data_IF_804418934240
#
_entry.id   IF_804418934240
#
_cell.length_a   1.000
_cell.length_b   1.000
_cell.length_c   1.000
_cell.angle_alpha   90.00
_cell.angle_beta   90.00
_cell.angle_gamma   90.00
#
_symmetry.space_group_name_H-M   'P 1'
#
loop_
_entity.id
_entity.type
_entity.pdbx_description
1 polymer ?
#
# COMPACT_ATOMS: atom_id res chain seq x y z
N UNK A 1 -22.50 -6.24 -5.86
CA UNK A 1 -21.09 -6.21 -5.19
C UNK A 1 -21.02 -7.21 -4.86
N UNK A 2 -19.29 -7.71 -4.87
CA UNK A 2 -18.96 -8.92 -4.62
C UNK A 2 -19.30 -8.99 -3.23
N UNK A 3 -19.30 -9.93 -2.22
CA UNK A 3 -19.27 -9.95 -0.83
C UNK A 3 -18.04 -10.27 -0.58
N UNK A 4 -17.07 -9.49 0.59
CA UNK A 4 -16.15 -10.04 1.17
C UNK A 4 -16.24 -10.64 2.41
N UNK A 5 -15.93 -11.63 2.09
CA UNK A 5 -16.21 -12.41 3.83
C UNK A 5 -14.83 -12.68 4.68
N UNK A 6 -14.92 -12.50 5.92
CA UNK A 6 -13.88 -12.59 7.00
C UNK A 6 -12.98 -14.03 6.72
N UNK A 7 -12.19 -13.98 6.92
CA UNK A 7 -11.18 -15.22 6.85
C UNK A 7 -11.41 -16.00 8.27
N UNK A 8 -11.33 -17.28 8.11
CA UNK A 8 -10.33 -18.14 7.42
C UNK A 8 -11.20 -18.64 6.12
N UNK A 9 -10.99 -19.00 5.34
CA UNK A 9 -11.16 -19.54 3.70
C UNK A 9 -11.47 -20.44 3.86
N UNK A 10 -12.94 -20.63 3.30
CA UNK A 10 -13.64 -21.96 3.17
C UNK A 10 -12.97 -23.30 2.57
N UNK A 11 -12.23 -23.10 1.34
CA UNK A 11 -11.10 -23.96 0.87
C UNK A 11 -9.93 -23.82 0.55
N UNK A 12 -9.09 -24.83 0.99
CA UNK A 12 -7.87 -24.75 0.87
C UNK A 12 -6.92 -23.63 -0.42
N UNK A 13 -6.28 -22.60 1.01
CA UNK A 13 -6.22 -21.78 -0.60
C UNK A 13 -4.52 -22.07 -1.04
N UNK A 14 -4.26 -21.67 -2.64
CA UNK A 14 -3.00 -22.29 -3.26
C UNK A 14 -2.57 -20.57 -3.49
N UNK A 15 -2.01 -19.90 -2.71
CA UNK A 15 -1.69 -18.58 -3.24
C UNK A 15 -0.67 -18.53 -3.74
N UNK A 16 -0.26 -17.53 -4.59
CA UNK A 16 0.31 -17.05 -5.27
C UNK A 16 1.27 -15.55 -5.11
N UNK A 17 2.66 -15.80 -5.52
CA UNK A 17 3.61 -14.90 -4.55
C UNK A 17 4.17 -14.41 -5.89
N UNK A 18 4.29 -12.82 -5.46
CA UNK A 18 5.27 -12.08 -6.61
C UNK A 18 6.28 -11.88 -5.88
N UNK A 19 7.44 -11.94 -7.03
CA UNK A 19 9.04 -11.20 -6.46
C UNK A 19 9.46 -10.00 -6.91
N UNK A 20 9.55 -9.16 -6.04
CA UNK A 20 9.91 -7.95 -6.41
C UNK A 20 11.46 -7.83 -6.18
N UNK A 21 12.11 -7.34 -7.38
CA UNK A 21 13.78 -7.80 -7.06
C UNK A 21 14.34 -6.81 -6.76
N UNK A 22 15.46 -6.91 -5.88
CA UNK A 22 16.33 -6.42 -5.42
C UNK A 22 16.71 -5.32 -6.57
N UNK A 23 17.51 -3.41 -6.38
CA UNK A 23 16.93 -2.57 -7.62
C UNK A 23 15.89 -2.20 -7.56
N UNK A 24 14.70 -2.65 -7.15
CA UNK A 24 13.32 -2.39 -8.00
C UNK A 24 12.96 -1.02 -6.63
N UNK A 25 12.37 0.02 -7.99
CA UNK A 25 11.57 1.38 -7.16
C UNK A 25 10.75 0.96 -6.90
N UNK A 26 9.99 1.54 -5.13
CA UNK A 26 9.32 2.08 -5.11
C UNK A 26 8.81 3.28 -4.60
N UNK A 27 7.77 3.74 -5.13
CA UNK A 27 7.07 5.14 -5.41
C UNK A 27 6.36 5.38 -3.52
N UNK A 28 6.66 6.00 -2.76
CA UNK A 28 5.69 6.51 -1.56
C UNK A 28 5.61 7.96 -1.34
N UNK A 29 4.20 8.54 -1.65
CA UNK A 29 3.53 9.54 -1.04
C UNK A 29 3.23 9.56 0.30
N UNK A 30 3.54 10.81 1.23
CA UNK A 30 3.93 10.63 2.74
C UNK A 30 3.30 12.28 3.26
N UNK A 31 2.84 12.38 4.43
CA UNK A 31 2.20 13.51 4.99
C UNK A 31 3.49 13.83 6.04
N UNK A 32 4.80 14.58 6.22
CA UNK A 32 5.59 14.31 7.32
C UNK A 32 4.82 15.21 8.19
N UNK A 33 3.87 15.95 8.33
CA UNK A 33 3.09 15.96 9.63
C UNK A 33 2.34 15.29 10.21
N UNK A 34 2.01 14.01 9.37
CA UNK A 34 1.00 12.81 9.64
C UNK A 34 1.71 11.57 10.73
N UNK A 35 1.15 11.29 11.70
CA UNK A 35 2.14 10.11 12.38
C UNK A 35 3.30 9.97 12.32
N UNK A 36 4.06 11.03 12.47
CA UNK A 36 5.51 10.86 12.30
C UNK A 36 6.44 10.61 10.93
N UNK A 37 5.34 10.04 9.94
CA UNK A 37 5.82 9.78 8.76
C UNK A 37 6.98 10.41 7.84
N UNK A 38 7.36 9.48 8.22
CA UNK A 38 9.26 9.40 6.80
C UNK A 38 9.27 8.43 6.00
N UNK A 39 10.15 8.49 4.76
CA UNK A 39 10.40 7.66 3.59
C UNK A 39 10.44 6.35 3.90
N UNK A 40 10.85 5.89 4.98
CA UNK A 40 11.16 4.81 5.59
C UNK A 40 10.53 4.19 7.07
N UNK A 41 9.80 5.16 7.39
CA UNK A 41 9.35 4.85 8.80
C UNK A 41 7.65 3.70 8.55
N UNK A 42 7.66 2.53 8.87
CA UNK A 42 6.56 1.79 9.31
C UNK A 42 5.45 1.92 10.34
N UNK A 43 4.30 2.49 9.88
CA UNK A 43 3.30 2.98 10.74
C UNK A 43 2.90 2.07 11.93
N UNK A 44 2.92 1.79 12.91
CA UNK A 44 2.65 0.83 14.11
C UNK A 44 1.10 1.38 15.01
N UNK A 45 0.92 2.61 15.17
CA UNK A 45 -0.19 2.84 15.07
C UNK A 45 -1.38 2.74 13.81
N UNK A 46 -2.21 1.80 14.86
CA UNK A 46 -3.31 1.39 13.58
C UNK A 46 -4.41 0.37 14.38
N UNK A 47 -5.62 -0.36 13.59
CA UNK A 47 -5.30 -0.43 11.92
C UNK A 47 -6.38 1.05 11.37
N UNK A 48 -5.81 1.80 10.83
CA UNK A 48 -6.38 2.75 9.87
C UNK A 48 -6.94 2.19 8.31
N UNK A 49 -5.53 2.17 7.59
CA UNK A 49 -5.82 1.52 6.47
C UNK A 49 -6.29 0.23 5.93
N UNK A 50 -7.10 0.41 4.38
CA UNK A 50 -6.79 -1.41 3.91
C UNK A 50 -5.94 -2.17 4.10
N UNK A 51 -5.52 -3.04 4.82
CA UNK A 51 -4.26 -4.39 4.63
C UNK A 51 -3.66 -3.99 5.73
N UNK A 52 -3.67 -2.70 6.68
CA UNK A 52 -3.27 -2.78 8.01
C UNK A 52 -3.17 -4.14 9.00
N UNK A 53 -2.16 -4.64 9.31
CA UNK A 53 -2.37 -6.24 10.36
C UNK A 53 -2.08 -5.71 11.36
N UNK A 54 -2.00 -4.48 12.52
CA UNK A 54 -1.81 -4.04 13.26
C UNK A 54 -3.16 -5.15 14.43
N UNK A 55 -3.07 -5.21 15.54
CA UNK A 55 -3.43 -6.23 16.17
C UNK A 55 -4.77 -5.93 16.87
N UNK A 56 -5.08 -4.52 17.11
CA UNK A 56 -6.36 -3.86 17.37
C UNK A 56 -7.88 -4.23 16.56
N UNK A 57 -8.80 -4.71 16.81
CA UNK A 57 -9.89 -4.98 15.92
C UNK A 57 -10.52 -3.76 15.54
N UNK A 58 -10.46 -3.55 14.45
CA UNK A 58 -11.68 -2.45 13.66
C UNK A 58 -13.16 -2.11 14.60
N UNK A 59 -13.33 -0.92 15.19
CA UNK A 59 -12.48 0.28 14.38
C UNK A 59 -11.63 0.82 15.31
N UNK A 60 -11.32 0.09 16.58
CA UNK A 60 -9.99 0.20 17.26
C UNK A 60 -8.90 0.69 16.67
N UNK A 61 -7.90 1.31 17.58
CA UNK A 61 -7.13 2.05 16.87
C UNK A 61 -5.55 2.07 18.29
N UNK A 62 -4.80 1.56 18.22
CA UNK A 62 -3.70 1.21 19.54
C UNK A 62 -1.95 0.78 18.93
N UNK A 63 -1.54 1.67 19.34
CA UNK A 63 0.07 1.05 18.79
C UNK A 63 0.14 -0.39 19.12
N UNK A 64 0.94 -0.59 18.15
CA UNK A 64 1.39 -1.75 17.78
C UNK A 64 2.45 -2.11 17.24
N UNK A 65 3.87 -1.91 18.31
CA UNK A 65 4.92 -1.82 18.19
C UNK A 65 5.49 -3.07 17.31
N UNK A 66 5.27 -4.19 17.11
CA UNK A 66 5.84 -5.22 16.51
C UNK A 66 5.24 -5.37 15.25
N UNK A 67 4.04 -5.08 14.71
CA UNK A 67 3.65 -4.57 13.67
C UNK A 67 3.67 -3.49 12.82
N UNK A 68 4.61 -2.89 12.17
CA UNK A 68 4.22 -1.49 11.19
C UNK A 68 4.06 -1.85 10.08
N UNK A 69 3.43 -1.13 9.29
CA UNK A 69 3.08 -1.26 7.69
C UNK A 69 3.59 0.06 6.83
N UNK A 70 4.02 -0.08 5.32
CA UNK A 70 3.85 0.66 5.06
C UNK A 70 3.41 0.68 3.57
N UNK A 71 3.08 1.79 2.90
CA UNK A 71 2.07 1.98 1.70
C UNK A 71 3.12 2.35 0.55
N UNK A 72 2.99 1.71 -0.46
CA UNK A 72 3.45 2.57 -1.73
C UNK A 72 3.14 1.60 -3.16
N UNK A 73 3.59 2.26 -4.42
CA UNK A 73 3.42 2.26 -5.66
C UNK A 73 4.54 1.86 -7.00
N UNK A 74 3.95 1.54 -7.86
CA UNK A 74 5.33 1.43 -9.46
C UNK A 74 5.44 2.14 -9.35
N UNK A 75 4.75 3.76 -9.17
CA UNK A 75 4.42 4.71 -10.05
C UNK A 75 3.49 5.61 -9.17
N UNK A 76 4.38 7.10 -9.34
CA UNK A 76 3.42 8.32 -8.98
C UNK A 76 1.93 8.64 -9.10
N UNK A 77 1.42 7.96 -10.47
CA UNK A 77 0.04 8.14 -10.56
C UNK A 77 -0.71 7.31 -9.43
N UNK A 78 -0.55 5.68 -9.12
CA UNK A 78 -1.00 4.88 -8.57
C UNK A 78 -0.77 6.18 -7.20
N UNK A 79 0.00 6.50 -6.39
CA UNK A 79 0.31 6.60 -5.59
C UNK A 79 -0.86 8.20 -5.42
N UNK A 80 -1.20 9.15 -6.28
CA UNK A 80 -1.90 10.52 -6.16
C UNK A 80 -2.97 10.23 -6.59
N UNK A 81 -3.71 8.71 -6.90
CA UNK A 81 -5.25 8.68 -7.36
C UNK A 81 -5.79 7.91 -5.94
N UNK A 82 -4.32 7.07 -5.14
CA UNK A 82 -4.83 6.63 -4.04
C UNK A 82 -5.41 7.78 -2.73
N UNK A 83 -4.04 8.64 -2.76
CA UNK A 83 -4.86 10.11 -1.85
C UNK A 83 -5.84 10.71 -2.55
N UNK A 84 -5.27 11.50 -3.75
CA UNK A 84 -6.63 12.37 -4.17
C UNK A 84 -7.74 11.97 -5.10
N UNK A 85 -7.91 10.40 -5.28
CA UNK A 85 -8.58 9.82 -6.20
C UNK A 85 -9.90 10.12 -5.54
N UNK A 86 -10.95 10.18 -4.06
CA UNK A 86 -12.27 10.06 -4.06
C UNK A 86 -12.16 12.21 -3.96
N UNK A 87 -11.70 12.91 -3.78
CA UNK A 87 -11.35 14.40 -3.55
C UNK A 87 -11.41 15.00 -5.35
N UNK A 88 -10.83 14.21 -5.82
CA UNK A 88 -10.59 14.47 -6.93
C UNK A 88 -9.78 15.76 -7.93
N UNK A 89 -8.94 16.61 -6.46
CA UNK A 89 -7.98 17.15 -6.56
C UNK A 89 -6.90 16.93 -5.64
N UNK A 90 -5.82 17.16 -6.92
CA UNK A 90 -4.28 17.03 -6.56
C UNK A 90 -4.38 18.18 -4.95
N UNK A 91 -4.12 18.46 -4.01
CA UNK A 91 -3.60 19.09 -3.22
C UNK A 91 -1.90 18.69 -3.06
N UNK A 92 -0.60 19.30 -3.93
CA UNK A 92 0.43 18.99 -3.49
C UNK A 92 0.78 19.70 -2.18
N UNK A 93 0.35 20.18 -1.15
CA UNK A 93 0.26 20.78 0.09
C UNK A 93 1.31 20.78 0.98
N UNK A 94 1.47 19.39 2.15
CA UNK A 94 2.65 19.04 2.81
C UNK A 94 3.37 17.97 2.55
N UNK A 95 2.71 17.24 1.11
CA UNK A 95 3.29 15.73 0.70
C UNK A 95 4.52 15.84 0.53
N UNK A 96 4.93 15.11 1.11
CA UNK A 96 6.81 14.53 0.26
C UNK A 96 6.18 13.36 -0.76
N UNK A 97 6.99 13.25 -1.89
CA UNK A 97 7.49 11.54 -2.65
C UNK A 97 8.90 11.20 -2.15
N UNK A 98 8.76 9.87 -1.67
CA UNK A 98 9.86 9.01 -1.99
C UNK A 98 9.91 8.55 -2.61
N UNK A 99 11.15 7.78 -3.68
CA UNK A 99 11.26 6.72 -4.16
C UNK A 99 12.66 5.71 -3.46
N UNK A 100 12.00 4.74 -2.94
CA UNK A 100 12.17 4.08 -2.11
C UNK A 100 12.95 2.97 -3.08
N UNK A 101 14.38 1.79 -2.60
CA UNK A 101 15.18 1.20 -3.54
C UNK A 101 14.86 0.16 -2.79
N UNK A 102 14.55 -1.16 -3.41
CA UNK A 102 14.62 -2.43 -2.53
C UNK A 102 16.25 -2.78 -2.76
N UNK A 103 16.64 -3.21 -1.42
CA UNK A 103 18.42 -4.05 -0.99
C UNK A 103 18.24 -5.21 -1.71
N UNK A 104 17.07 -6.01 -1.20
CA UNK A 104 16.58 -7.36 -1.44
C UNK A 104 15.50 -7.92 -2.21
N UNK A 105 15.32 -8.93 -3.18
CA UNK A 105 14.09 -9.21 -2.81
C UNK A 105 13.29 -9.56 -2.31
N UNK A 106 12.06 -8.87 -2.39
CA UNK A 106 10.81 -9.08 -1.62
C UNK A 106 9.88 -9.93 -2.03
N UNK A 107 9.35 -10.61 -1.04
CA UNK A 107 8.08 -11.82 -1.42
C UNK A 107 6.88 -11.24 -1.04
N UNK A 108 5.88 -11.07 -2.17
CA UNK A 108 4.65 -10.60 -1.86
C UNK A 108 3.88 -11.94 -2.12
N UNK A 109 2.81 -11.64 -1.40
CA UNK A 109 1.36 -12.15 -1.66
C UNK A 109 0.51 -11.16 -2.78
N UNK A 110 0.45 -12.23 -3.95
CA UNK A 110 -0.27 -11.34 -5.02
C UNK A 110 -2.17 -12.09 -4.71
N UNK A 111 -2.30 -10.53 -4.53
CA UNK A 111 -3.77 -10.31 -4.97
C UNK A 111 -4.52 -9.87 -5.73
N UNK A 112 -4.08 -9.85 -7.22
CA UNK A 112 -4.36 -9.33 -8.12
C UNK A 112 -4.63 -10.13 -9.10
N UNK A 113 -6.14 -9.93 -10.07
CA UNK A 113 -6.84 -10.96 -10.64
C UNK A 113 -6.92 -11.83 -9.81
N UNK A 114 -7.12 -13.39 -9.81
CA UNK A 114 -7.31 -14.62 -9.71
C UNK A 114 -6.38 -14.76 -8.37
N UNK A 115 -5.28 -14.14 -7.91
CA UNK A 115 -4.33 -14.01 -6.57
C UNK A 115 -5.57 -14.12 -5.29
N UNK A 116 -6.00 -13.02 -5.41
CA UNK A 116 -7.18 -12.96 -4.33
C UNK A 116 -8.00 -14.40 -4.37
N UNK A 117 -8.57 -14.97 -5.40
CA UNK A 117 -9.47 -16.21 -4.97
C UNK A 117 -8.66 -17.48 -4.54
N UNK A 118 -7.24 -17.74 -4.87
CA UNK A 118 -6.39 -18.06 -4.65
C UNK A 118 -5.80 -17.77 -3.30
N UNK A 119 -5.76 -16.82 -2.55
CA UNK A 119 -5.90 -16.61 -1.48
C UNK A 119 -6.91 -16.93 -0.43
N UNK A 120 -8.35 -17.22 -1.17
CA UNK A 120 -8.91 -17.65 -0.01
C UNK A 120 -9.92 -16.73 -0.03
N UNK A 121 -9.66 -15.52 -0.80
CA UNK A 121 -10.74 -14.06 -0.70
C UNK A 121 -10.79 -14.09 -1.79
N UNK A 122 -11.39 -12.94 -2.29
CA UNK A 122 -12.47 -12.07 -3.46
C UNK A 122 -11.17 -11.16 -4.01
N UNK A 123 -11.35 -10.41 -5.49
CA UNK A 123 -10.56 -9.53 -5.84
C UNK A 123 -11.83 -8.24 -5.27
N UNK A 124 -12.49 -8.23 -5.04
CA UNK A 124 -13.04 -6.77 -4.23
C UNK A 124 -12.05 -6.58 -3.08
N UNK A 125 -11.59 -7.20 -2.39
CA UNK A 125 -11.41 -6.94 -1.10
C UNK A 125 -9.99 -5.91 -1.31
N UNK A 126 -9.45 -6.34 -2.75
CA UNK A 126 -8.53 -4.70 -2.78
C UNK A 126 -9.43 -3.12 -3.70
N UNK A 127 -10.31 -3.34 -3.33
CA UNK A 127 -11.71 -2.40 -3.68
C UNK A 127 -12.81 -1.95 -2.40
N UNK A 128 -12.34 -2.84 -1.39
CA UNK A 128 -13.71 -2.52 -0.22
C UNK A 128 -13.31 -1.49 0.48
N UNK A 129 -14.54 -0.76 0.44
CA UNK A 129 -14.47 0.53 1.67
C UNK A 129 -14.64 -0.13 2.90
N UNK A 130 -15.34 -1.00 2.88
CA UNK A 130 -15.16 -1.84 4.44
C UNK A 130 -13.42 -2.02 4.97
N UNK A 131 -12.97 -1.47 5.61
CA UNK A 131 -11.84 -1.86 5.91
C UNK A 131 -11.50 -2.94 7.06
N UNK A 132 -12.32 -3.25 7.58
CA UNK A 132 -12.75 -4.38 8.37
C UNK A 132 -12.05 -5.71 7.95
N UNK A 133 -12.83 -5.94 6.90
CA UNK A 133 -12.70 -7.58 6.39
C UNK A 133 -11.35 -6.85 5.50
N UNK A 134 -10.53 -6.50 4.90
CA UNK A 134 -9.20 -6.15 4.49
C UNK A 134 -8.03 -6.36 5.47
N UNK A 135 -8.12 -5.72 6.62
CA UNK A 135 -7.61 -5.76 8.08
C UNK A 135 -7.50 -7.57 8.74
N UNK A 136 -8.71 -7.85 8.90
CA UNK A 136 -8.79 -9.15 8.94
C UNK A 136 -8.17 -10.39 8.16
N UNK A 137 -8.16 -9.95 6.91
CA UNK A 137 -7.16 -10.72 6.03
C UNK A 137 -6.12 -10.42 5.81
N UNK A 138 -5.56 -8.99 6.08
CA UNK A 138 -4.12 -8.75 6.56
C UNK A 138 -3.39 -9.41 7.66
N UNK A 139 -3.91 -9.46 8.61
CA UNK A 139 -3.48 -10.63 9.76
C UNK A 139 -3.83 -11.84 9.85
N UNK A 140 -4.80 -12.22 8.95
CA UNK A 140 -4.45 -13.89 8.90
C UNK A 140 -3.07 -14.51 7.48
N UNK A 141 -3.33 -13.56 6.79
CA UNK A 141 -1.77 -13.54 6.04
C UNK A 141 -0.65 -13.43 6.98
N UNK A 142 -0.76 -12.76 7.18
CA UNK A 142 0.63 -12.58 8.64
C UNK A 142 0.45 -13.81 9.26
N UNK A 143 -0.37 -13.86 9.86
CA UNK A 143 -0.17 -15.08 11.37
C UNK A 143 -0.22 -16.25 10.68
N UNK A 144 -0.57 -16.74 9.24
CA UNK A 144 -0.87 -17.87 8.83
C UNK A 144 0.47 -18.30 7.90
N UNK A 145 1.73 -18.03 8.70
CA UNK A 145 3.14 -18.40 7.23
C UNK A 145 3.03 -20.22 7.26
N UNK A 146 2.61 -20.49 7.70
CA UNK A 146 2.37 -22.00 7.12
C UNK A 146 1.83 -22.37 5.56
N UNK A 147 0.79 -21.67 5.90
CA UNK A 147 0.60 -21.39 4.48
C UNK A 147 0.52 -20.34 3.13
N UNK A 148 1.11 -19.03 3.63
CA UNK A 148 1.23 -17.70 2.91
C UNK A 148 2.95 -17.58 3.07
N UNK A 149 3.79 -18.35 3.67
CA UNK A 149 5.01 -18.19 3.81
C UNK A 149 5.32 -17.04 4.76
N UNK A 150 6.56 -16.89 4.80
CA UNK A 150 6.76 -15.51 5.81
C UNK A 150 6.93 -14.28 4.71
N UNK A 151 5.41 -13.33 4.12
CA UNK A 151 5.77 -12.83 3.23
C UNK A 151 5.93 -11.04 3.81
N UNK A 152 6.79 -10.69 3.14
CA UNK A 152 7.29 -9.32 3.12
C UNK A 152 6.41 -8.48 3.07
N UNK A 153 5.18 -8.58 2.69
CA UNK A 153 3.65 -7.90 2.10
C UNK A 153 2.88 -7.95 1.09
N UNK A 154 2.02 -7.65 0.92
CA UNK A 154 1.22 -7.73 -0.53
C UNK A 154 1.31 -6.60 -1.54
N UNK A 155 1.13 -7.26 -2.89
CA UNK A 155 0.55 -6.71 -4.00
C UNK A 155 -0.95 -7.10 -4.56
N UNK A 156 -1.27 -5.69 -4.35
CA UNK A 156 -2.93 -5.38 -5.29
C UNK A 156 -2.88 -4.44 -6.28
N UNK A 157 -4.20 -4.08 -7.03
CA UNK A 157 -4.85 -3.28 -7.56
C UNK A 157 -5.73 -2.21 -6.69
N UNK A 158 -5.03 -0.96 -7.38
CA UNK A 158 -5.53 0.10 -6.56
C UNK A 158 -6.63 0.60 -6.98
N UNK A 159 -7.43 0.82 -6.12
CA UNK A 159 -8.86 0.55 -6.42
C UNK A 159 -9.64 2.21 -7.18
N UNK A 160 -8.42 3.36 -7.37
CA UNK A 160 -9.05 3.96 -8.67
C UNK A 160 -8.42 4.26 -9.98
N UNK A 161 -7.30 3.22 -9.95
CA UNK A 161 -7.08 3.16 -11.53
C UNK A 161 -6.40 1.96 -11.38
N UNK A 162 -6.57 0.84 -10.88
CA UNK A 162 -6.20 -0.91 -11.11
C UNK A 162 -4.30 -0.81 -10.84
N UNK A 163 -3.64 -0.02 -11.18
CA UNK A 163 -2.21 0.13 -10.99
C UNK A 163 -1.72 -0.56 -10.02
N UNK A 164 -0.48 -0.77 -10.05
CA UNK A 164 -0.21 -2.05 -8.66
C UNK A 164 0.20 -1.17 -7.75
N UNK A 165 -0.26 -1.43 -6.62
CA UNK A 165 -0.03 -0.44 -5.41
C UNK A 165 0.43 -2.17 -4.16
N UNK A 166 1.31 -1.51 -2.80
CA UNK A 166 1.96 -2.23 -2.24
C UNK A 166 1.65 -2.49 -0.71
N UNK A 167 1.39 -2.81 0.07
CA UNK A 167 1.26 -3.08 1.67
C UNK A 167 2.42 -3.92 2.29
N UNK A 168 3.28 -3.07 2.38
CA UNK A 168 4.94 -3.93 3.14
C UNK A 168 4.31 -4.14 4.49
N UNK A 169 4.90 -5.22 5.10
CA UNK A 169 5.01 -5.09 6.43
C UNK A 169 6.08 -5.36 7.05
N UNK A 170 6.61 -4.96 8.36
CA UNK A 170 7.80 -4.93 9.10
C UNK A 170 9.07 -5.29 8.52
N UNK A 171 8.83 -6.62 8.24
CA UNK A 171 9.49 -7.82 7.65
C UNK A 171 10.28 -6.82 6.73
N UNK A 172 9.71 -6.31 5.65
CA UNK A 172 10.57 -5.10 4.81
C UNK A 172 11.54 -4.47 5.33
N UNK A 173 11.40 -3.98 6.19
CA UNK A 173 12.18 -2.62 6.76
C UNK A 173 13.33 -2.82 6.90
N UNK A 174 14.24 -3.98 6.74
CA UNK A 174 15.83 -4.31 6.69
C UNK A 174 15.92 -3.92 4.67
N UNK A 175 15.19 -4.06 4.11
CA UNK A 175 14.72 -4.47 2.94
C UNK A 175 14.71 -2.64 1.89
N UNK A 176 14.22 -2.11 2.49
CA UNK A 176 14.32 -0.37 1.55
C UNK A 176 15.50 0.29 2.32
N UNK A 177 15.90 1.21 1.44
CA UNK A 177 16.30 2.37 1.13
C UNK A 177 15.85 3.78 0.35
N UNK A 178 16.72 4.76 0.93
CA UNK A 178 16.03 5.83 0.39
C UNK A 178 17.26 6.73 0.37
N UNK A 179 18.40 7.60 -0.43
CA UNK A 179 18.30 8.59 -0.21
C UNK A 179 18.15 9.53 0.36
N UNK A 180 18.45 10.83 0.93
CA UNK A 180 17.29 12.42 1.51
C UNK A 180 17.14 12.78 -0.93
N UNK A 181 17.97 12.48 -1.09
CA UNK A 181 18.23 13.35 -2.74
C UNK A 181 16.86 12.33 -3.38
N UNK A 182 16.31 11.37 -3.11
CA UNK A 182 15.17 10.86 -3.50
C UNK A 182 14.36 11.26 -2.94
N UNK A 183 13.98 12.06 -2.39
CA UNK A 183 12.77 12.55 -1.24
C UNK A 183 12.48 13.89 -1.81
N UNK A 184 11.62 14.73 -2.29
CA UNK A 184 11.08 15.74 -2.57
C UNK A 184 9.79 16.23 -2.08
N UNK A 185 9.40 17.33 -1.97
CA UNK A 185 8.39 17.97 -1.79
C UNK A 185 7.32 17.57 -3.04
N UNK A 186 6.17 17.22 -3.36
CA UNK A 186 5.03 16.54 -3.88
C UNK A 186 4.60 18.15 -5.05
N UNK A 187 5.15 19.23 -4.41
CA UNK A 187 5.08 20.41 -4.85
C UNK A 187 6.27 20.86 -5.70
N UNK A 188 7.53 20.14 -5.76
CA UNK A 188 8.77 20.46 -6.44
C UNK A 188 8.55 20.59 -8.02
N UNK A 189 9.05 21.74 -8.56
CA UNK A 189 9.26 22.11 -9.75
C UNK A 189 9.24 21.16 -10.74
N UNK A 190 10.26 19.97 -10.54
CA UNK A 190 10.57 18.71 -11.45
C UNK A 190 9.26 18.12 -11.85
N UNK A 191 8.24 18.04 -10.60
CA UNK A 191 7.15 17.02 -10.73
C UNK A 191 5.90 17.46 -11.44
N UNK A 192 6.00 18.86 -11.65
CA UNK A 192 4.95 19.83 -11.60
C UNK A 192 4.26 19.10 -13.15
N UNK A 193 4.97 18.77 -14.26
CA UNK A 193 4.64 18.44 -15.47
C UNK A 193 3.84 16.74 -15.52
N UNK A 194 4.71 15.98 -14.44
CA UNK A 194 3.87 15.10 -14.22
C UNK A 194 2.91 14.00 -13.62
N UNK A 195 2.91 16.06 -12.66
CA UNK A 195 1.44 15.75 -11.80
C UNK A 195 0.23 15.75 -12.97
N UNK A 196 0.22 17.16 -13.66
CA UNK A 196 -0.28 17.27 -14.58
C UNK A 196 -1.01 16.10 -15.44
N UNK A 197 0.25 15.40 -16.06
CA UNK A 197 -0.18 14.40 -17.27
C UNK A 197 -0.82 13.02 -16.29
N UNK A 198 -0.79 12.81 -15.43
CA UNK A 198 -1.18 11.55 -14.36
C UNK A 198 -2.86 12.63 -13.90
N UNK A 199 -2.74 14.02 -13.50
CA UNK A 199 -4.37 14.34 -13.12
C UNK A 199 -5.45 14.56 -15.08
N UNK A 200 -4.47 14.82 -15.82
CA UNK A 200 -5.44 14.84 -17.38
C UNK A 200 -6.23 13.02 -17.45
N UNK A 201 -4.69 11.92 -17.16
CA UNK A 201 -5.09 10.89 -17.46
C UNK A 201 -5.87 10.38 -16.39
N UNK A 202 -6.21 10.63 -15.34
CA UNK A 202 -7.14 9.92 -14.06
C UNK A 202 -8.30 11.05 -14.05
N UNK A 203 -8.47 12.05 -14.76
CA UNK A 203 -9.37 13.12 -14.72
C UNK A 203 -9.41 13.79 -13.13
N UNK A 204 -8.11 14.33 -12.69
CA UNK A 204 -7.99 15.02 -11.50
C UNK A 204 -7.79 16.34 -11.95
N UNK A 205 -7.98 17.03 -10.75
CA UNK A 205 -7.43 18.56 -10.57
C UNK A 205 -6.77 18.87 -10.01
N UNK A 206 -5.56 19.77 -10.45
CA UNK A 206 -4.60 20.12 -10.42
C UNK A 206 -4.76 21.67 -9.89
N UNK A 207 -5.16 22.67 -8.12
CA UNK A 207 -4.92 23.85 -8.30
C UNK A 207 -3.52 24.55 -8.61
N UNK A 208 -3.66 25.64 -8.88
CA UNK A 208 -2.35 25.99 -9.13
C UNK A 208 -1.37 26.08 -8.01
N UNK A 209 -0.34 25.87 -8.12
CA UNK A 209 0.97 26.24 -7.04
C UNK A 209 2.01 26.69 -7.94
#
# INVERSE_FOLDING_TARGET
MVAVKPPPPVVAPEPVFRVLPAGATIVRLFDPSSFGAHALVFRTFGPISRFDHQRAPYPTRADDPDRGIVYGANTLSSCIVEIFGDSRVVDVGTWDVAALTTTRALNLLDLRGSGAMRAGTVAAISKESNRQFSQEWSRYFYDTAFVYGEVDGLVFHNAHNDEDAYALYERASDALDCAPADIRPLRHDSLRAAIREIAISNGLFVPPY
#
